data_IF_462119489043
#
_entry.id   IF_462119489043
#
_cell.length_a   1.000
_cell.length_b   1.000
_cell.length_c   1.000
_cell.angle_alpha   90.00
_cell.angle_beta   90.00
_cell.angle_gamma   90.00
#
_symmetry.space_group_name_H-M   'P 1'
#
loop_
_entity.id
_entity.type
_entity.pdbx_description
1 polymer ?
#
# COMPACT_ATOMS: atom_id res chain seq x y z
N UNK A 1 11.46 9.23 15.86
CA UNK A 1 10.59 10.13 15.59
C UNK A 1 9.26 9.39 16.01
N UNK A 2 9.01 9.63 17.45
CA UNK A 2 7.24 9.22 17.83
C UNK A 2 6.25 9.73 16.63
N UNK A 3 5.89 9.26 15.79
CA UNK A 3 4.50 9.25 14.86
C UNK A 3 3.45 8.98 15.59
N UNK A 4 3.22 7.65 17.10
CA UNK A 4 2.25 7.28 17.28
C UNK A 4 1.16 6.62 16.11
N UNK A 5 2.00 6.28 15.81
CA UNK A 5 0.68 5.04 14.73
C UNK A 5 1.14 3.95 14.96
N UNK A 6 1.67 2.83 16.22
CA UNK A 6 1.56 1.87 16.68
C UNK A 6 -0.22 1.30 15.92
N UNK A 7 0.04 0.25 15.36
CA UNK A 7 -1.00 -0.92 14.99
C UNK A 7 -1.75 -0.11 13.86
N UNK A 8 -1.17 1.21 13.76
CA UNK A 8 -2.05 1.53 12.34
C UNK A 8 -1.98 0.61 11.15
N UNK A 9 -3.02 0.98 10.36
CA UNK A 9 -3.39 -0.34 8.87
C UNK A 9 -2.89 0.79 7.78
N UNK A 10 -1.69 0.69 6.92
CA UNK A 10 -1.17 2.12 6.00
C UNK A 10 -0.71 0.57 4.56
N UNK A 11 -1.75 1.56 3.97
CA UNK A 11 -1.72 0.85 2.30
C UNK A 11 -0.51 1.35 1.90
N UNK A 12 0.52 1.32 0.76
CA UNK A 12 1.47 2.16 0.17
C UNK A 12 1.22 1.46 -1.19
N UNK A 13 1.37 2.28 -2.16
CA UNK A 13 1.56 1.84 -3.61
C UNK A 13 2.80 2.08 -4.20
N UNK A 14 3.23 1.53 -5.13
CA UNK A 14 4.72 1.42 -5.35
C UNK A 14 5.76 1.17 -4.21
N UNK A 15 5.53 0.14 -3.65
CA UNK A 15 6.02 -0.42 -2.41
C UNK A 15 7.04 -1.19 -2.59
N UNK A 16 7.17 -1.89 -4.31
CA UNK A 16 8.42 -3.09 -4.67
C UNK A 16 9.68 -2.35 -4.43
N UNK A 17 10.16 -1.12 -4.40
CA UNK A 17 11.50 -1.11 -4.50
C UNK A 17 11.58 0.81 -3.93
N UNK A 18 12.71 1.37 -3.98
CA UNK A 18 12.77 2.75 -3.79
C UNK A 18 12.21 3.41 -2.86
N UNK A 19 11.74 4.53 -2.78
CA UNK A 19 11.04 5.10 -1.80
C UNK A 19 10.05 4.87 -0.94
N UNK A 20 9.18 4.06 -2.05
CA UNK A 20 7.94 3.63 -1.25
C UNK A 20 8.30 2.33 -0.78
N UNK A 21 9.31 1.49 -0.62
CA UNK A 21 9.94 0.45 0.00
C UNK A 21 10.48 0.72 1.12
N UNK A 22 10.44 2.34 1.26
CA UNK A 22 11.70 2.81 2.54
C UNK A 22 10.86 3.54 3.46
N UNK A 23 9.76 4.00 3.04
CA UNK A 23 8.48 4.25 3.73
C UNK A 23 7.75 3.34 4.45
N UNK A 24 7.38 2.24 3.97
CA UNK A 24 6.72 0.65 4.26
C UNK A 24 7.72 0.81 5.57
N UNK A 25 9.03 0.26 5.46
CA UNK A 25 9.74 0.12 6.75
C UNK A 25 9.57 0.98 7.79
N UNK A 26 9.58 2.71 7.35
CA UNK A 26 10.04 3.34 8.62
C UNK A 26 8.54 3.37 9.21
N UNK A 27 7.51 3.09 8.73
CA UNK A 27 6.26 2.79 9.46
C UNK A 27 6.42 1.85 10.04
N UNK A 28 7.08 0.12 9.50
CA UNK A 28 7.16 -0.58 10.04
C UNK A 28 7.79 -1.03 11.61
N UNK A 29 8.97 0.55 11.38
CA UNK A 29 9.92 0.87 12.55
C UNK A 29 8.97 1.11 13.88
N UNK A 30 8.46 1.73 13.27
CA UNK A 30 7.11 2.59 14.42
C UNK A 30 5.98 2.21 14.91
N UNK A 31 5.82 0.69 14.04
CA UNK A 31 4.83 -0.26 15.09
C UNK A 31 3.87 -0.34 14.05
N UNK A 32 3.59 0.48 12.99
CA UNK A 32 2.79 0.29 12.12
C UNK A 32 2.35 -1.10 11.17
N UNK A 33 1.30 -1.25 10.99
CA UNK A 33 1.08 -2.50 10.07
C UNK A 33 1.04 -1.98 7.99
N UNK A 34 2.08 -2.42 7.51
CA UNK A 34 1.65 -2.43 6.22
C UNK A 34 1.19 -2.92 5.47
N UNK A 35 0.52 -2.42 3.85
CA UNK A 35 0.14 -3.13 2.67
C UNK A 35 0.98 -2.99 1.73
N UNK A 36 1.98 -3.83 1.72
CA UNK A 36 3.07 -3.54 0.06
C UNK A 36 2.22 -3.33 -1.40
N UNK A 37 2.00 -2.55 -2.18
CA UNK A 37 1.16 -2.44 -2.81
C UNK A 37 1.70 -2.00 -4.47
N UNK A 38 1.81 -3.19 -5.32
CA UNK A 38 2.52 -2.50 -6.67
C UNK A 38 2.29 -3.15 -7.72
N UNK A 39 2.53 -2.96 -9.08
CA UNK A 39 1.77 -3.76 -10.46
C UNK A 39 2.78 -5.23 -10.29
N UNK A 40 3.21 -5.58 -9.37
CA UNK A 40 3.91 -6.88 -9.38
C UNK A 40 4.82 -7.32 -9.94
N UNK A 41 6.05 -8.08 -9.02
CA UNK A 41 7.01 -8.26 -9.65
C UNK A 41 7.88 -9.11 -8.71
N UNK A 42 8.67 -9.97 -8.87
CA UNK A 42 9.12 -10.71 -8.18
C UNK A 42 9.71 -9.80 -6.64
N UNK A 43 10.63 -8.88 -7.10
CA UNK A 43 10.59 -7.95 -6.15
C UNK A 43 9.77 -7.62 -5.22
N UNK A 44 8.48 -7.30 -5.38
CA UNK A 44 7.28 -7.36 -4.50
C UNK A 44 7.18 -8.42 -3.35
N UNK A 45 7.28 -9.83 -4.06
CA UNK A 45 7.21 -10.90 -2.90
C UNK A 45 8.23 -10.71 -1.96
N UNK A 46 9.64 -10.59 -2.60
CA UNK A 46 10.81 -10.76 -1.96
C UNK A 46 10.74 -9.44 -0.83
N UNK A 47 10.46 -8.53 -1.09
CA UNK A 47 10.28 -7.01 0.08
C UNK A 47 9.39 -7.96 1.05
N UNK A 48 7.88 -8.48 0.85
CA UNK A 48 7.60 -9.13 1.59
C UNK A 48 7.85 -10.13 2.64
N UNK A 49 8.61 -10.69 2.43
CA UNK A 49 9.03 -12.23 2.53
C UNK A 49 10.11 -11.57 4.00
N UNK A 50 10.99 -10.50 3.01
CA UNK A 50 11.73 -9.70 4.07
C UNK A 50 11.39 -9.26 4.93
N UNK A 51 10.48 -8.43 4.91
CA UNK A 51 9.83 -7.26 6.04
C UNK A 51 8.79 -8.32 6.96
N UNK A 52 7.97 -9.17 6.58
CA UNK A 52 8.00 -9.90 7.31
C UNK A 52 8.75 -11.27 7.93
N UNK A 53 9.79 -11.65 7.96
CA UNK A 53 10.64 -12.13 8.64
C UNK A 53 11.43 -10.97 9.36
N UNK A 54 11.47 -9.62 9.51
CA UNK A 54 11.94 -8.65 10.33
C UNK A 54 10.94 -8.32 11.61
N UNK A 55 9.71 -8.25 10.78
CA UNK A 55 8.97 -7.32 11.52
C UNK A 55 7.54 -8.25 11.76
N UNK A 56 7.48 -9.59 11.58
CA UNK A 56 6.46 -10.22 11.80
C UNK A 56 5.81 -10.46 10.30
N UNK A 57 5.13 -11.88 10.07
CA UNK A 57 3.63 -12.39 9.34
C UNK A 57 2.54 -11.52 9.15
N UNK A 58 2.16 -11.07 10.33
CA UNK A 58 0.80 -10.21 10.70
C UNK A 58 1.21 -8.76 10.52
N UNK A 59 2.31 -7.66 10.35
CA UNK A 59 2.56 -6.85 10.35
C UNK A 59 2.78 -6.32 8.92
N UNK A 60 3.03 -7.44 7.55
CA UNK A 60 3.23 -6.90 6.37
C UNK A 60 3.04 -7.59 5.25
N UNK A 61 2.59 -7.33 4.56
CA UNK A 61 1.69 -8.40 3.31
C UNK A 61 1.65 -7.68 2.06
N UNK A 62 2.03 -8.06 1.05
CA UNK A 62 1.77 -7.45 -0.19
C UNK A 62 0.73 -8.26 -1.44
N UNK A 63 0.41 -7.27 -2.29
CA UNK A 63 -0.49 -7.67 -2.56
C UNK A 63 -0.22 -6.69 -4.46
N UNK A 64 -0.50 -7.72 -5.23
CA UNK A 64 -0.39 -6.89 -6.59
C UNK A 64 -1.76 -6.48 -6.95
N UNK A 65 -1.39 -5.45 -7.28
CA UNK A 65 -2.53 -4.07 -7.95
C UNK A 65 -2.06 -3.39 -9.26
N UNK A 66 -3.04 -2.98 -9.88
CA UNK A 66 -2.88 -2.31 -11.11
C UNK A 66 -3.50 -1.16 -10.64
N UNK A 67 -3.52 -0.16 -9.98
CA UNK A 67 -3.80 0.92 -9.36
C UNK A 67 -4.56 1.63 -10.20
N UNK A 68 -4.15 1.41 -11.46
CA UNK A 68 -5.42 2.84 -12.83
C UNK A 68 -6.59 1.34 -13.32
N UNK A 69 -6.57 0.33 -12.81
CA UNK A 69 -7.84 -0.62 -12.82
C UNK A 69 -8.63 -0.85 -11.96
N UNK A 70 -9.96 -1.21 -12.40
CA UNK A 70 -10.95 -0.37 -10.83
C UNK A 70 -10.80 -1.77 -10.81
N UNK A 71 -11.00 -2.89 -11.96
CA UNK A 71 -10.80 -4.65 -11.06
C UNK A 71 -10.02 -5.15 -10.19
N UNK A 72 -9.07 -4.52 -10.51
CA UNK A 72 -7.85 -4.55 -9.74
C UNK A 72 -7.54 -3.90 -8.06
N UNK A 73 -8.39 -2.26 -8.40
CA UNK A 73 -8.72 -2.33 -6.98
C UNK A 73 -9.88 -2.70 -6.26
N UNK A 74 -10.92 -3.45 -6.26
CA UNK A 74 -11.63 -4.35 -6.07
C UNK A 74 -10.88 -5.16 -5.49
N UNK A 75 -9.93 -6.21 -5.74
CA UNK A 75 -9.38 -6.70 -5.44
C UNK A 75 -8.40 -6.57 -3.95
N UNK A 76 -8.09 -6.01 -4.45
CA UNK A 76 -7.03 -5.02 -3.52
C UNK A 76 -8.07 -4.94 -2.28
N UNK A 77 -9.06 -3.85 -2.62
CA UNK A 77 -9.86 -3.94 -1.48
C UNK A 77 -10.47 -5.22 -0.73
N UNK A 78 -10.73 -6.27 -1.42
CA UNK A 78 -11.18 -7.29 -0.83
C UNK A 78 -10.07 -7.83 0.17
N UNK A 79 -9.20 -7.79 -0.25
CA UNK A 79 -7.60 -8.44 0.66
C UNK A 79 -7.41 -7.65 1.69
N UNK A 80 -7.23 -6.26 1.67
CA UNK A 80 -7.48 -5.88 2.57
C UNK A 80 -8.64 -6.06 3.90
N UNK A 81 -9.77 -5.87 3.47
CA UNK A 81 -10.75 -6.10 4.20
C UNK A 81 -10.72 -7.89 4.77
N UNK A 82 -10.23 -8.31 4.36
CA UNK A 82 -10.53 -9.79 4.68
C UNK A 82 -8.79 -9.90 5.93
N UNK A 83 -7.97 -9.49 5.40
CA UNK A 83 -6.92 -9.23 6.14
C UNK A 83 -7.18 -8.45 7.49
N UNK A 84 -7.25 -7.02 7.40
CA UNK A 84 -7.21 -6.35 8.38
C UNK A 84 -8.41 -5.74 8.58
N UNK A 85 -9.81 -5.67 7.95
CA UNK A 85 -11.16 -5.34 8.04
C UNK A 85 -11.07 -4.00 7.88
N UNK A 86 -10.21 -2.89 8.00
CA UNK A 86 -9.87 -1.51 8.42
C UNK A 86 -8.84 -1.26 7.43
N UNK A 87 -8.86 0.13 7.14
CA UNK A 87 -7.66 0.86 6.99
C UNK A 87 -7.46 1.69 7.15
N UNK A 88 -6.22 2.62 7.76
CA UNK A 88 -6.47 3.94 8.53
C UNK A 88 -5.71 4.95 7.81
N UNK A 89 -4.44 4.44 6.68
CA UNK A 89 -3.74 5.52 5.74
C UNK A 89 -3.71 5.01 4.65
N UNK A 90 -3.56 5.52 3.77
CA UNK A 90 -3.17 5.04 2.35
C UNK A 90 -2.13 6.31 2.25
N UNK A 91 -1.06 6.18 1.24
CA UNK A 91 0.52 6.65 0.86
C UNK A 91 0.31 6.45 -0.75
N UNK A 92 0.00 7.46 -1.02
CA UNK A 92 0.17 7.43 -2.79
C UNK A 92 1.32 7.61 -3.06
N UNK A 93 2.35 6.39 -3.78
CA UNK A 93 3.85 6.73 -3.81
C UNK A 93 3.80 6.09 -5.55
N UNK A 94 4.16 7.02 -6.49
CA UNK A 94 4.28 6.72 -7.68
C UNK A 94 5.46 6.34 -7.98
N UNK A 95 6.11 6.26 -7.41
CA UNK A 95 7.68 6.07 -7.47
C UNK A 95 8.80 5.47 -8.06
N UNK A 96 8.63 4.62 -9.76
CA UNK A 96 10.03 4.49 -9.82
C UNK A 96 10.75 5.59 -10.76
N UNK A 97 10.42 6.85 -10.45
CA UNK A 97 11.36 7.56 -10.95
C UNK A 97 10.89 8.30 -12.21
N UNK A 98 9.45 7.73 -12.95
CA UNK A 98 9.04 8.73 -13.98
C UNK A 98 8.32 9.30 -14.44
N UNK A 99 8.46 10.36 -15.13
CA UNK A 99 6.73 11.24 -15.08
C UNK A 99 5.86 10.31 -14.97
N UNK A 100 4.97 10.69 -14.34
CA UNK A 100 3.91 9.41 -14.64
C UNK A 100 2.48 10.82 -14.81
N UNK A 101 2.89 11.76 -15.41
CA UNK A 101 1.64 12.59 -15.86
C UNK A 101 0.72 11.79 -17.02
N UNK A 102 1.34 10.95 -18.03
CA UNK A 102 0.63 10.11 -18.85
C UNK A 102 -0.44 9.03 -18.32
N UNK A 103 0.51 8.39 -17.43
CA UNK A 103 -0.35 7.08 -16.36
C UNK A 103 -0.89 7.17 -15.28
N UNK A 104 -1.42 8.26 -14.74
CA UNK A 104 -1.96 8.03 -13.83
C UNK A 104 -3.23 9.43 -13.84
N UNK A 105 -4.64 9.48 -13.57
CA UNK A 105 -5.04 10.73 -13.21
C UNK A 105 -4.78 11.73 -12.21
N UNK A 106 -4.82 13.23 -12.27
CA UNK A 106 -4.36 13.56 -11.27
C UNK A 106 -4.23 13.36 -9.90
N UNK A 107 -3.91 14.08 -8.84
CA UNK A 107 -4.02 13.66 -7.33
C UNK A 107 -5.38 13.77 -7.20
N UNK A 108 -5.95 14.64 -7.60
CA UNK A 108 -7.48 14.81 -7.04
C UNK A 108 -8.35 13.61 -7.70
N UNK A 109 -8.32 13.10 -8.74
CA UNK A 109 -8.75 12.14 -9.37
C UNK A 109 -8.51 10.89 -8.31
N UNK A 110 -7.36 10.71 -8.36
CA UNK A 110 -6.82 9.71 -7.69
C UNK A 110 -7.56 9.79 -5.78
N UNK A 111 -7.17 11.06 -5.83
CA UNK A 111 -8.18 10.58 -4.32
C UNK A 111 -9.36 10.22 -3.96
N UNK A 112 -10.74 10.92 -5.19
CA UNK A 112 -11.61 10.67 -5.28
C UNK A 112 -11.97 8.80 -5.60
N UNK A 113 -10.83 8.54 -6.35
CA UNK A 113 -11.12 6.74 -6.39
C UNK A 113 -11.31 6.18 -5.25
N UNK A 114 -10.00 6.77 -4.85
CA UNK A 114 -9.94 6.11 -3.23
C UNK A 114 -11.01 6.32 -2.35
N UNK A 115 -11.12 7.19 -2.35
CA UNK A 115 -12.01 7.58 -1.45
C UNK A 115 -13.64 6.95 -1.91
N UNK A 116 -14.01 6.90 -2.78
CA UNK A 116 -15.60 6.16 -3.23
C UNK A 116 -14.96 4.64 -3.30
N UNK A 117 -14.06 4.38 -3.78
CA UNK A 117 -13.98 3.19 -4.42
C UNK A 117 -13.73 1.70 -3.07
N UNK A 118 -12.66 2.70 -2.50
CA UNK A 118 -11.66 1.97 -0.98
C UNK A 118 -12.35 2.30 -0.01
N UNK A 119 -12.30 3.14 0.57
CA UNK A 119 -13.03 3.78 2.06
C UNK A 119 -14.71 3.39 2.26
N UNK A 120 -15.17 3.95 1.36
CA UNK A 120 -16.75 3.49 1.17
C UNK A 120 -16.80 2.08 1.60
N UNK A 121 -15.87 0.75 1.01
CA UNK A 121 -16.16 -0.74 1.14
C UNK A 121 -15.91 -0.95 2.33
N UNK A 122 -14.83 -0.57 2.84
CA UNK A 122 -13.97 -0.65 4.41
C UNK A 122 -14.74 0.15 5.59
N UNK A 123 -16.02 0.48 5.36
CA UNK A 123 -16.91 0.82 6.14
C UNK A 123 -17.80 -0.21 6.45
#
# INVERSE_FOLDING_TARGET
MNLNINNKKILITGASRGIGLAIAESFLQEGAKTCLVSRGSNALLENEKKLQDIYGLENSFACKCDCTNIESLNSLKNRVKDKWGSLDIVVVNVGDGRSVSDALPDDEQWQKTWNNNFESALQ
#
